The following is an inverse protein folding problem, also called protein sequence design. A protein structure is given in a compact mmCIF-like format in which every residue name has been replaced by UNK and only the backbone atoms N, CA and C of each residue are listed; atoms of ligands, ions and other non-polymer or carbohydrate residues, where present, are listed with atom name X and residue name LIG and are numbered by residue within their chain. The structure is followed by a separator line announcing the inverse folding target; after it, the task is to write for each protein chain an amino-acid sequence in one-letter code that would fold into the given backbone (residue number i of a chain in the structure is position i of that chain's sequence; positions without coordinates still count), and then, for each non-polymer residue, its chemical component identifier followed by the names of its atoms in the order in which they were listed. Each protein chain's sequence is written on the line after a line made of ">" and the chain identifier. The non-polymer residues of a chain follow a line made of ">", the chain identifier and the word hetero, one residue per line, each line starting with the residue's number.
data_IF_198303429198
#
_entry.id   IF_198303429198
#
_cell.length_a   1.000
_cell.length_b   1.000
_cell.length_c   1.000
_cell.angle_alpha   90.00
_cell.angle_beta   90.00
_cell.angle_gamma   90.00
#
_symmetry.space_group_name_H-M   'P 1'
#
loop_
_entity.id
_entity.type
_entity.pdbx_description
1 polymer ?
#
# COMPACT_ATOMS: atom_id res chain seq x y z
N UNK A 1 -8.82 -4.03 6.93
CA UNK A 1 -9.06 -3.38 5.62
C UNK A 1 -7.74 -2.25 5.00
N UNK A 2 -7.06 -3.00 3.47
CA UNK A 2 -6.70 -1.97 3.14
C UNK A 2 -7.00 -1.59 1.39
N UNK A 3 -6.93 -0.59 1.08
CA UNK A 3 -7.70 -0.10 0.13
C UNK A 3 -6.80 1.28 -0.65
N UNK A 4 -6.70 0.95 -1.90
CA UNK A 4 -6.19 2.26 -2.54
C UNK A 4 -6.77 3.32 -2.85
N UNK A 5 -5.75 4.79 -2.68
CA UNK A 5 -6.49 6.02 -2.77
C UNK A 5 -5.38 6.27 -4.61
N UNK A 6 -5.72 7.43 -5.18
CA UNK A 6 -5.08 7.65 -6.55
C UNK A 6 -3.74 7.50 -6.58
N UNK A 7 -3.47 8.21 -5.14
CA UNK A 7 -2.05 8.41 -4.79
C UNK A 7 -1.85 7.95 -3.38
N UNK A 8 -2.30 7.05 -2.66
CA UNK A 8 -1.34 6.56 -1.42
C UNK A 8 -2.29 5.59 -1.41
N UNK A 9 -1.32 4.62 -0.71
CA UNK A 9 -2.54 3.50 0.33
C UNK A 9 -2.79 3.76 1.83
N UNK A 10 -3.94 3.03 2.22
CA UNK A 10 -4.14 3.58 3.26
C UNK A 10 -4.84 2.07 3.77
N UNK A 11 -4.97 2.46 5.04
CA UNK A 11 -5.20 0.70 5.96
C UNK A 11 -6.87 1.31 7.29
N UNK A 12 -7.41 0.75 7.14
CA UNK A 12 -8.64 1.00 8.67
C UNK A 12 -8.87 -0.82 9.31
N UNK A 13 -8.75 -0.43 10.86
CA UNK A 13 -9.18 -1.26 11.20
C UNK A 13 -10.73 -1.93 11.60
N UNK A 14 -11.22 -2.66 11.36
CA UNK A 14 -12.77 -2.85 11.06
C UNK A 14 -12.99 -3.41 12.67
N UNK A 15 -12.19 -3.29 13.36
CA UNK A 15 -12.49 -4.24 14.86
C UNK A 15 -11.95 -3.25 16.29
N UNK A 16 -13.25 -2.71 16.60
CA UNK A 16 -13.47 -1.71 17.07
C UNK A 16 -12.85 -1.44 18.86
N UNK A 17 -11.43 -2.02 18.59
CA UNK A 17 -10.32 -2.04 19.95
C UNK A 17 -10.01 -0.58 19.99
N UNK A 18 -10.45 0.77 20.69
CA UNK A 18 -10.15 1.96 20.75
C UNK A 18 -8.87 2.13 21.56
N UNK A 19 -7.36 2.32 20.81
CA UNK A 19 -6.09 2.71 21.26
C UNK A 19 -5.10 1.47 20.56
N UNK A 20 -4.54 1.39 19.30
CA UNK A 20 -3.30 0.87 19.04
C UNK A 20 -2.50 1.69 18.22
N UNK A 21 -1.81 3.07 18.42
CA UNK A 21 -1.12 4.00 17.40
C UNK A 21 -1.62 3.95 16.64
N UNK A 22 -1.98 5.19 15.58
CA UNK A 22 -2.57 5.72 14.46
C UNK A 22 -3.04 5.44 13.31
N UNK A 23 -3.62 5.38 12.72
CA UNK A 23 -2.92 4.78 11.52
C UNK A 23 -1.67 4.83 10.80
N UNK A 24 -1.45 3.38 10.06
CA UNK A 24 -0.03 3.26 9.37
C UNK A 24 0.22 4.24 8.51
N UNK A 25 1.75 4.82 8.40
CA UNK A 25 1.53 6.03 8.31
C UNK A 25 1.28 5.59 6.68
N UNK A 26 0.31 6.46 5.77
CA UNK A 26 0.00 6.38 4.43
C UNK A 26 1.28 5.93 3.36
N UNK A 27 0.81 4.78 2.67
CA UNK A 27 2.38 4.60 2.12
C UNK A 27 2.06 5.58 0.37
N UNK A 28 3.06 6.33 0.21
CA UNK A 28 2.90 6.74 -0.87
C UNK A 28 4.34 6.94 -1.21
N UNK A 29 4.41 6.89 -3.06
CA UNK A 29 5.49 7.19 -3.34
C UNK A 29 5.36 7.79 -4.62
N UNK A 30 6.11 8.87 -4.53
CA UNK A 30 6.21 10.07 -5.70
C UNK A 30 6.65 9.62 -7.21
N UNK A 31 7.89 9.00 -7.11
CA UNK A 31 8.41 8.11 -7.66
C UNK A 31 8.19 6.83 -8.51
N UNK A 32 7.17 5.75 -7.53
CA UNK A 32 6.74 4.25 -7.88
C UNK A 32 5.34 4.56 -8.00
N UNK A 33 4.43 5.34 -7.75
CA UNK A 33 3.36 5.32 -7.54
C UNK A 33 2.47 6.80 -8.23
N UNK A 34 1.64 6.87 -9.14
CA UNK A 34 1.15 7.61 -9.60
C UNK A 34 -0.50 7.21 -10.28
N UNK A 35 -0.95 5.78 -10.27
CA UNK A 35 -1.97 5.64 -10.25
C UNK A 35 -2.21 4.49 -9.94
N UNK A 36 -2.53 4.15 -8.86
CA UNK A 36 -2.75 2.63 -8.16
C UNK A 36 -4.32 2.36 -8.12
N UNK A 37 -4.69 1.49 -8.93
CA UNK A 37 -6.04 1.02 -9.21
C UNK A 37 -5.89 -0.47 -8.44
N UNK A 38 -5.29 -1.58 -8.57
CA UNK A 38 -5.40 -2.84 -7.96
C UNK A 38 -3.96 -2.29 -6.68
N UNK A 39 -4.69 -3.36 -5.98
CA UNK A 39 -4.12 -3.80 -4.92
C UNK A 39 -4.88 -4.84 -4.36
N UNK A 40 -3.22 -5.46 -3.94
CA UNK A 40 -3.60 -6.84 -2.81
C UNK A 40 -2.70 -6.81 -1.54
N UNK A 41 -2.67 -7.75 -0.70
CA UNK A 41 -1.92 -7.45 0.93
C UNK A 41 -1.91 -9.28 1.14
N UNK A 42 -0.67 -9.76 1.45
CA UNK A 42 -0.36 -10.99 2.02
C UNK A 42 0.11 -10.53 3.32
N UNK A 43 -0.83 -11.65 3.96
CA UNK A 43 -0.39 -11.38 6.05
C UNK A 43 1.15 -12.13 5.75
N UNK A 44 1.17 -12.83 5.35
CA UNK A 44 2.63 -13.75 5.90
C UNK A 44 3.62 -12.87 5.83
N UNK A 45 4.09 -12.24 4.64
CA UNK A 45 5.06 -11.72 4.35
C UNK A 45 4.77 -9.77 5.02
N UNK A 46 4.00 -9.44 5.39
CA UNK A 46 3.15 -8.02 5.46
C UNK A 46 3.75 -7.40 4.38
N UNK A 47 3.28 -7.78 3.16
CA UNK A 47 3.98 -7.26 1.68
C UNK A 47 2.05 -6.17 1.15
N UNK A 48 2.40 -5.82 0.81
CA UNK A 48 1.51 -5.10 -0.44
C UNK A 48 1.68 -4.99 -1.53
N UNK A 49 1.19 -5.43 -3.02
CA UNK A 49 1.57 -5.24 -3.91
C UNK A 49 0.15 -4.52 -5.10
N UNK A 50 0.50 -3.70 -5.41
CA UNK A 50 0.32 -2.66 -6.42
C UNK A 50 0.17 -2.48 -7.81
N UNK A 51 -0.55 -2.41 -8.63
CA UNK A 51 -0.39 -2.14 -9.46
C UNK A 51 -0.61 -0.49 -10.17
N UNK A 52 0.41 -0.08 -11.12
CA UNK A 52 0.15 1.40 -11.62
C UNK A 52 0.01 1.68 -12.63
N UNK A 53 -0.94 2.18 -13.69
CA UNK A 53 -1.71 2.09 -14.54
C UNK A 53 -0.66 3.03 -15.88
N UNK A 54 -0.57 4.04 -14.65
CA UNK A 54 0.42 5.29 -15.64
C UNK A 54 2.03 4.46 -16.09
N UNK A 55 2.45 3.81 -15.61
CA UNK A 55 3.67 2.96 -15.63
C UNK A 55 3.68 2.07 -16.04
N UNK A 56 2.06 0.90 -16.06
CA UNK A 56 2.62 -0.16 -16.57
C UNK A 56 2.85 -1.05 -15.57
N UNK A 57 3.10 -1.17 -14.82
CA UNK A 57 4.24 -1.66 -13.81
C UNK A 57 3.30 -2.29 -12.55
N UNK A 58 4.03 -3.93 -12.14
CA UNK A 58 3.39 -3.68 -10.90
C UNK A 58 4.25 -3.57 -9.77
N UNK A 59 4.15 -3.14 -8.43
CA UNK A 59 4.79 -2.92 -7.78
C UNK A 59 4.77 -3.52 -6.04
N UNK A 60 5.93 -4.00 -5.37
CA UNK A 60 5.49 -4.46 -3.71
C UNK A 60 6.17 -3.11 -2.89
N UNK A 61 5.33 -3.10 -1.62
CA UNK A 61 5.96 -2.63 -0.64
C UNK A 61 5.47 -3.09 0.37
N UNK A 62 6.69 -3.34 1.97
CA UNK A 62 6.07 -3.65 2.98
C UNK A 62 5.42 -3.10 3.36
N UNK A 63 4.16 -3.32 4.43
CA UNK A 63 3.15 -2.09 5.38
C UNK A 63 3.59 -1.48 5.73
N UNK A 64 5.14 -1.34 6.10
CA UNK A 64 5.70 -0.22 7.18
C UNK A 64 6.18 0.69 6.44
N UNK A 65 5.58 0.58 4.73
CA UNK A 65 6.36 1.57 3.60
C UNK A 65 8.14 1.40 2.98
N UNK A 66 8.54 0.56 3.94
CA UNK A 66 9.97 0.29 3.55
C UNK A 66 9.79 -0.89 2.14
N UNK A 67 11.25 -1.27 1.58
CA UNK A 67 11.09 -2.08 0.71
C UNK A 67 10.42 -1.87 -0.66
N UNK A 68 9.93 -0.28 -1.30
CA UNK A 68 9.45 -0.53 -2.35
C UNK A 68 10.18 -0.96 -3.09
N UNK A 69 9.75 -1.75 -4.26
CA UNK A 69 10.26 -2.03 -5.40
C UNK A 69 9.16 -1.93 -6.47
N UNK A 70 9.73 -2.01 -7.49
CA UNK A 70 8.93 -1.74 -8.81
C UNK A 70 9.87 -2.56 -9.69
N UNK A 71 8.93 -4.14 -10.35
CA UNK A 71 9.66 -4.60 -11.63
C UNK A 71 9.27 -3.38 -12.91
N UNK A 72 10.59 -3.32 -13.34
CA UNK A 72 11.10 -2.45 -14.77
C UNK A 72 10.78 -3.61 -15.42
#
# INVERSE_FOLDING_TARGET
>A
LVYSLVDRIDSVHLTGDVNLNAPFPSIHSKELMRNCIGLTYDFQTSTIFYSDIQKGSINAVHFNGSNHRGNC
#
